data_IF_311931803251
#
_entry.id   IF_311931803251
#
_cell.length_a   1.000
_cell.length_b   1.000
_cell.length_c   1.000
_cell.angle_alpha   90.00
_cell.angle_beta   90.00
_cell.angle_gamma   90.00
#
_symmetry.space_group_name_H-M   'P 1'
#
loop_
_entity.id
_entity.type
_entity.pdbx_description
1 polymer ?
#
# COMPACT_ATOMS: atom_id res chain seq x y z
N UNK A 1 -70.44 -24.80 49.65
CA UNK A 1 -69.14 -24.17 49.51
C UNK A 1 -67.90 -24.71 48.54
N UNK A 2 -68.09 -23.97 47.64
CA UNK A 2 -67.34 -23.96 46.27
C UNK A 2 -66.38 -22.50 46.19
N UNK A 3 -64.76 -23.58 45.92
CA UNK A 3 -63.90 -23.49 46.51
C UNK A 3 -63.42 -22.62 44.88
N UNK A 4 -63.23 -21.27 44.69
CA UNK A 4 -62.78 -21.04 43.11
C UNK A 4 -61.03 -20.74 43.13
N UNK A 5 -60.41 -21.43 43.05
CA UNK A 5 -58.71 -21.50 42.43
C UNK A 5 -58.67 -20.55 41.23
N UNK A 6 -58.23 -19.79 41.40
CA UNK A 6 -57.77 -18.32 40.29
C UNK A 6 -56.22 -18.78 40.02
N UNK A 7 -56.20 -19.64 38.51
CA UNK A 7 -55.11 -19.54 38.11
C UNK A 7 -53.96 -17.98 37.49
N UNK A 8 -52.85 -17.75 37.91
CA UNK A 8 -52.45 -16.64 37.54
C UNK A 8 -51.53 -17.48 36.71
N UNK A 9 -52.14 -16.59 35.23
CA UNK A 9 -50.57 -16.92 34.44
C UNK A 9 -50.13 -15.95 34.21
N UNK A 10 -48.62 -16.34 34.48
CA UNK A 10 -47.41 -15.21 34.34
C UNK A 10 -46.74 -15.24 32.92
N UNK A 11 -47.25 -14.09 32.14
CA UNK A 11 -46.71 -13.89 30.88
C UNK A 11 -44.92 -13.54 30.90
N UNK A 12 -44.24 -14.71 30.96
CA UNK A 12 -42.64 -14.03 30.49
C UNK A 12 -42.41 -13.37 29.35
N UNK A 13 -42.13 -12.06 29.35
CA UNK A 13 -42.05 -11.30 28.71
C UNK A 13 -40.39 -11.46 28.21
N UNK A 14 -40.04 -12.41 27.10
CA UNK A 14 -38.27 -12.71 26.59
C UNK A 14 -38.24 -11.34 26.39
N UNK A 15 -37.43 -10.10 26.33
CA UNK A 15 -36.69 -9.32 25.36
C UNK A 15 -35.72 -10.29 25.01
N UNK A 16 -36.15 -9.84 23.73
CA UNK A 16 -34.97 -10.34 23.05
C UNK A 16 -34.31 -8.64 22.38
N UNK A 17 -32.84 -8.93 22.99
CA UNK A 17 -31.90 -7.50 22.98
C UNK A 17 -31.41 -7.99 21.35
N UNK A 18 -31.56 -7.14 20.53
CA UNK A 18 -31.14 -7.32 19.41
C UNK A 18 -29.39 -7.45 19.81
N UNK A 19 -28.60 -8.25 18.99
CA UNK A 19 -27.34 -8.54 18.69
C UNK A 19 -27.00 -7.22 18.16
N UNK A 20 -26.66 -5.96 18.64
CA UNK A 20 -25.93 -5.09 17.93
C UNK A 20 -24.95 -5.56 16.83
N UNK A 21 -25.26 -5.33 15.36
CA UNK A 21 -24.65 -5.90 14.75
C UNK A 21 -23.13 -5.57 15.02
N UNK A 22 -22.40 -6.54 14.63
CA UNK A 22 -20.64 -6.46 14.54
C UNK A 22 -20.40 -5.49 13.46
N UNK A 23 -19.42 -4.71 13.49
CA UNK A 23 -19.06 -3.93 12.79
C UNK A 23 -18.63 -4.73 11.42
N UNK A 24 -19.36 -4.47 10.29
CA UNK A 24 -18.49 -5.14 9.36
C UNK A 24 -17.18 -5.36 8.73
N UNK A 25 -16.63 -6.10 8.77
CA UNK A 25 -14.98 -6.07 9.27
C UNK A 25 -14.96 -5.27 7.36
N UNK A 26 -13.84 -4.32 7.71
CA UNK A 26 -13.72 -3.16 6.59
C UNK A 26 -12.75 -4.06 5.77
N UNK A 27 -12.72 -4.39 4.58
CA UNK A 27 -12.37 -4.74 3.82
C UNK A 27 -10.69 -3.77 3.60
N UNK A 28 -9.60 -4.76 3.33
CA UNK A 28 -8.20 -4.35 3.23
C UNK A 28 -7.97 -3.37 1.90
N UNK A 29 -6.46 -3.10 2.49
CA UNK A 29 -6.28 -2.35 0.97
C UNK A 29 -5.01 -3.04 0.89
N UNK A 30 -4.61 -3.41 -0.68
CA UNK A 30 -3.39 -4.13 -0.43
C UNK A 30 -2.52 -2.87 -1.53
N UNK A 31 -1.14 -2.31 -0.75
CA UNK A 31 -0.21 -1.89 -1.66
C UNK A 31 0.72 -2.35 -2.44
N UNK A 32 1.06 -2.59 -3.58
CA UNK A 32 1.33 -3.93 -4.47
C UNK A 32 2.87 -2.64 -5.94
N UNK A 33 4.05 -2.83 -5.37
CA UNK A 33 5.19 -2.17 -5.55
C UNK A 33 5.97 -3.09 -6.47
N UNK A 34 7.25 -2.41 -7.28
CA UNK A 34 8.51 -3.75 -7.69
C UNK A 34 9.36 -3.82 -6.47
N UNK A 35 9.99 -3.03 -5.97
CA UNK A 35 11.26 -3.51 -4.80
C UNK A 35 11.08 -2.89 -3.32
N UNK A 36 11.59 -3.83 -2.88
CA UNK A 36 12.07 -3.24 -1.26
C UNK A 36 12.54 -1.74 -1.13
N UNK A 37 11.42 -0.72 -0.85
CA UNK A 37 11.88 0.70 -0.45
C UNK A 37 10.81 1.23 -1.50
N UNK A 38 10.03 1.10 -2.36
CA UNK A 38 9.22 1.76 -3.11
C UNK A 38 8.50 2.26 -2.19
N UNK A 39 7.58 1.61 -1.27
CA UNK A 39 6.54 1.98 -0.22
C UNK A 39 6.68 3.00 0.49
N UNK A 40 7.68 3.60 0.31
CA UNK A 40 8.31 5.07 1.16
C UNK A 40 7.28 6.14 0.27
N UNK A 41 6.41 5.60 -0.66
CA UNK A 41 5.93 6.80 -1.79
C UNK A 41 4.78 6.74 -0.95
N UNK A 42 4.11 5.98 0.08
CA UNK A 42 2.85 5.75 0.69
C UNK A 42 3.02 5.77 2.03
N UNK A 43 3.98 5.56 2.50
CA UNK A 43 4.60 5.19 3.86
C UNK A 43 3.64 6.02 5.29
N UNK A 44 3.48 7.39 5.11
CA UNK A 44 2.29 8.25 6.05
C UNK A 44 1.10 7.73 5.73
N UNK A 45 0.72 7.12 4.81
CA UNK A 45 -1.11 6.69 4.65
C UNK A 45 -1.20 5.37 5.02
N UNK A 46 0.22 4.15 4.98
CA UNK A 46 0.18 2.73 5.36
C UNK A 46 -0.30 2.97 6.96
N UNK A 47 0.89 3.83 7.29
CA UNK A 47 1.23 4.31 8.91
C UNK A 47 -0.48 4.60 9.29
N UNK A 48 -0.90 5.40 8.66
CA UNK A 48 -2.13 6.01 9.08
C UNK A 48 -3.56 4.92 9.39
N UNK A 49 -3.56 4.04 8.04
CA UNK A 49 -4.56 3.18 8.09
C UNK A 49 -4.36 2.21 8.90
N UNK A 50 -2.88 1.80 9.19
CA UNK A 50 -2.90 0.81 10.28
C UNK A 50 -3.26 1.43 11.77
N UNK A 51 -2.97 2.71 11.74
CA UNK A 51 -3.63 3.27 13.40
C UNK A 51 -5.25 3.42 13.76
N UNK A 52 -5.72 4.18 12.26
CA UNK A 52 -7.05 3.91 12.07
C UNK A 52 -7.80 2.33 12.12
N UNK A 53 -7.32 1.24 12.51
CA UNK A 53 -7.16 -0.06 12.08
C UNK A 53 -7.59 -0.76 11.16
N UNK A 54 -7.46 -0.04 9.99
CA UNK A 54 -7.45 -0.51 8.75
C UNK A 54 -6.67 -1.53 8.16
N UNK A 55 -6.83 -2.92 8.14
CA UNK A 55 -5.90 -3.69 7.13
C UNK A 55 -5.48 -3.58 6.34
N UNK A 56 -3.67 -3.33 6.34
CA UNK A 56 -3.16 -3.22 5.02
C UNK A 56 -1.96 -4.54 4.74
N UNK A 57 -2.11 -4.57 3.17
CA UNK A 57 -1.22 -5.80 2.69
C UNK A 57 -0.18 -4.93 2.01
N UNK A 58 1.42 -5.06 1.96
CA UNK A 58 2.21 -4.93 1.26
C UNK A 58 2.42 -6.09 0.17
N UNK A 59 2.64 -6.00 -1.28
CA UNK A 59 3.10 -6.56 -1.93
C UNK A 59 4.13 -6.16 -2.40
N UNK A 60 5.92 -6.89 -2.20
CA UNK A 60 6.51 -6.83 -2.81
C UNK A 60 7.20 -7.32 -4.48
N UNK A 61 7.22 -7.67 -5.43
CA UNK A 61 7.15 -8.02 -6.76
C UNK A 61 8.28 -9.15 -6.56
N UNK A 62 9.76 -8.33 -6.76
CA UNK A 62 11.29 -8.64 -7.02
C UNK A 62 11.58 -8.51 -5.97
N UNK A 63 13.04 -9.29 -5.82
CA UNK A 63 13.87 -9.61 -4.62
C UNK A 63 14.51 -8.83 -4.76
N UNK A 64 14.79 -7.63 -5.29
CA UNK A 64 15.58 -6.53 -5.17
C UNK A 64 17.07 -6.49 -6.01
N UNK A 65 17.64 -8.07 -5.90
CA UNK A 65 19.20 -8.33 -5.99
C UNK A 65 19.65 -8.02 -6.45
N UNK A 66 19.66 -6.68 -7.68
CA UNK A 66 20.57 -6.28 -7.97
C UNK A 66 20.73 -4.69 -8.27
N UNK A 67 20.30 -4.06 -7.49
CA UNK A 67 20.31 -2.63 -6.21
C UNK A 67 21.69 -2.57 -5.85
N UNK A 68 22.43 -2.48 -6.27
CA UNK A 68 24.13 -2.86 -5.65
C UNK A 68 24.73 -1.08 -5.35
N UNK A 69 24.30 -0.96 -4.02
CA UNK A 69 25.47 0.45 -3.87
C UNK A 69 26.80 -0.04 -3.21
N UNK A 70 27.62 1.08 -3.93
CA UNK A 70 28.87 0.34 -3.51
C UNK A 70 29.64 0.77 -1.59
N UNK A 71 28.88 1.33 -0.89
CA UNK A 71 28.78 1.78 0.33
C UNK A 71 28.53 0.88 1.04
N UNK A 72 27.27 0.06 0.36
CA UNK A 72 26.78 -1.62 1.61
C UNK A 72 27.86 -2.41 1.23
N UNK A 73 28.65 -2.60 0.29
CA UNK A 73 29.45 -3.43 0.38
C UNK A 73 29.07 -5.23 0.08
N UNK A 74 27.40 -4.88 -0.49
CA UNK A 74 27.00 -6.38 -0.66
C UNK A 74 26.76 -6.32 -2.04
N UNK A 75 27.45 -7.88 -2.50
CA UNK A 75 27.49 -7.89 -3.61
C UNK A 75 25.53 -8.42 -4.17
N UNK A 76 25.98 -8.41 -5.95
CA UNK A 76 23.84 -8.39 -6.64
C UNK A 76 24.17 -9.91 -6.34
N UNK A 77 23.20 -10.52 -6.36
CA UNK A 77 22.58 -11.84 -5.93
C UNK A 77 21.75 -12.19 -4.75
N UNK A 78 22.13 -13.42 -4.08
CA UNK A 78 21.48 -14.12 -2.91
C UNK A 78 21.31 -13.42 -1.95
N UNK A 79 22.88 -12.54 -1.91
CA UNK A 79 23.08 -11.91 -0.34
C UNK A 79 22.13 -10.59 -0.27
N UNK A 80 22.59 -9.98 -1.55
CA UNK A 80 21.63 -8.78 -1.46
C UNK A 80 20.07 -8.92 -1.35
N UNK A 81 19.87 -9.54 -2.31
CA UNK A 81 18.32 -10.20 -2.16
C UNK A 81 18.08 -10.47 -0.49
N UNK A 82 18.90 -11.60 0.11
CA UNK A 82 18.42 -11.37 1.45
C UNK A 82 18.46 -10.49 2.32
N UNK A 83 19.40 -9.13 2.18
CA UNK A 83 19.57 -8.05 3.20
C UNK A 83 18.30 -7.30 2.85
N UNK A 84 17.91 -7.56 1.30
CA UNK A 84 16.45 -6.26 1.37
C UNK A 84 15.05 -7.40 1.53
N UNK A 85 14.87 -8.64 2.08
CA UNK A 85 13.88 -9.06 2.72
C UNK A 85 13.69 -8.64 3.82
N UNK A 86 15.27 -9.00 4.58
CA UNK A 86 15.10 -8.11 5.91
C UNK A 86 14.86 -6.95 6.38
N UNK A 87 15.03 -5.64 5.40
CA UNK A 87 14.63 -4.19 5.18
C UNK A 87 13.26 -4.12 5.08
N UNK A 88 12.52 -4.80 3.78
CA UNK A 88 11.34 -4.82 3.91
C UNK A 88 10.53 -5.57 4.81
N UNK A 89 10.55 -6.47 5.87
CA UNK A 89 10.16 -7.45 6.64
C UNK A 89 10.60 -5.99 7.94
N UNK A 90 11.47 -5.04 8.31
CA UNK A 90 11.68 -3.96 9.16
C UNK A 90 10.89 -2.73 9.01
N UNK A 91 10.66 -2.45 7.66
CA UNK A 91 9.60 -1.44 6.78
C UNK A 91 8.41 -1.59 7.39
N UNK A 92 7.85 -3.19 6.60
CA UNK A 92 6.35 -3.59 6.81
C UNK A 92 5.76 -3.48 8.34
N UNK A 93 6.72 -3.86 9.54
CA UNK A 93 6.49 -3.89 10.94
C UNK A 93 6.48 -2.47 11.18
N UNK A 94 7.40 -1.40 10.45
CA UNK A 94 7.39 0.28 11.30
C UNK A 94 6.04 0.69 10.65
N UNK A 95 5.63 0.45 9.50
CA UNK A 95 4.12 1.14 9.05
C UNK A 95 2.98 0.37 9.85
N UNK A 96 3.23 -0.37 10.19
CA UNK A 96 1.76 -1.46 11.04
C UNK A 96 1.31 -2.17 9.93
N UNK A 97 1.95 -2.52 8.89
CA UNK A 97 1.50 -3.46 7.87
C UNK A 97 1.14 -4.89 8.42
N UNK A 98 -0.10 -5.54 8.31
CA UNK A 98 -0.92 -6.70 8.64
C UNK A 98 -0.02 -7.90 8.50
N UNK A 99 0.26 -7.86 6.42
CA UNK A 99 0.89 -8.53 6.14
C UNK A 99 2.25 -8.37 5.08
N UNK A 100 3.14 -8.79 5.14
CA UNK A 100 4.46 -8.75 3.73
C UNK A 100 4.10 -10.19 3.16
N UNK A 101 3.84 -9.84 1.84
CA UNK A 101 4.26 -10.66 0.63
C UNK A 101 5.27 -10.44 -0.19
N UNK A 102 6.27 -11.56 -0.74
CA UNK A 102 7.51 -11.02 -1.38
C UNK A 102 7.15 -12.23 -1.86
N UNK A 103 7.23 -11.70 -3.47
CA UNK A 103 7.18 -12.24 -4.64
C UNK A 103 8.45 -13.31 -5.35
N UNK A 104 9.29 -12.16 -5.06
CA UNK A 104 10.79 -12.79 -5.22
C UNK A 104 11.37 -13.05 -6.60
N UNK A 105 10.37 -12.44 -7.64
CA UNK A 105 10.63 -12.83 -8.99
C UNK A 105 11.89 -11.73 -8.62
N UNK A 106 12.22 -12.15 -10.75
CA UNK A 106 14.00 -10.96 -10.70
C UNK A 106 13.93 -9.80 -10.83
N UNK A 107 14.74 -9.18 -10.13
CA UNK A 107 14.73 -7.72 -9.93
C UNK A 107 15.40 -7.33 -11.54
N UNK A 108 14.77 -6.36 -11.75
CA UNK A 108 14.80 -5.90 -13.71
C UNK A 108 14.89 -6.73 -14.44
N UNK A 109 13.70 -7.91 -14.06
CA UNK A 109 13.49 -9.02 -15.22
C UNK A 109 12.46 -9.23 -15.52
N UNK A 110 11.09 -8.37 -14.75
CA UNK A 110 9.99 -8.46 -14.88
C UNK A 110 9.29 -8.46 -16.75
N UNK A 111 10.17 -8.16 -17.70
CA UNK A 111 9.53 -7.67 -19.25
C UNK A 111 9.30 -9.11 -19.44
N UNK A 112 9.98 -10.65 -19.43
CA UNK A 112 9.92 -11.75 -19.58
C UNK A 112 8.85 -12.19 -19.55
N UNK A 113 8.09 -13.04 -21.00
CA UNK A 113 6.96 -13.60 -20.43
C UNK A 113 6.54 -14.44 -19.54
N UNK A 114 7.49 -15.26 -18.91
CA UNK A 114 7.31 -16.00 -17.99
C UNK A 114 7.23 -15.19 -16.74
N UNK A 115 7.86 -14.40 -16.06
CA UNK A 115 7.82 -12.91 -15.29
C UNK A 115 6.69 -12.29 -14.69
N UNK A 116 6.11 -12.24 -16.37
CA UNK A 116 4.91 -11.44 -16.30
C UNK A 116 3.87 -12.14 -15.69
N UNK A 117 3.73 -14.08 -16.60
CA UNK A 117 2.74 -14.48 -16.02
C UNK A 117 3.03 -15.10 -14.65
N UNK A 118 3.97 -15.56 -14.22
CA UNK A 118 4.16 -15.75 -12.83
C UNK A 118 3.37 -14.40 -11.68
N UNK A 119 4.02 -13.07 -12.27
CA UNK A 119 3.68 -12.17 -11.19
C UNK A 119 2.09 -11.70 -11.08
N UNK A 120 1.63 -12.17 -12.63
CA UNK A 120 0.06 -11.99 -12.94
C UNK A 120 -0.54 -12.83 -12.32
N UNK A 121 -0.39 -14.13 -11.72
CA UNK A 121 -0.84 -15.29 -11.18
C UNK A 121 -1.07 -15.01 -9.77
N UNK A 122 0.48 -14.98 -9.36
CA UNK A 122 1.15 -14.70 -7.89
C UNK A 122 -0.11 -12.94 -7.26
N UNK A 123 -0.34 -12.25 -8.03
CA UNK A 123 -1.35 -10.57 -7.54
C UNK A 123 -2.80 -11.11 -7.90
N UNK A 124 -3.23 -11.98 -8.60
CA UNK A 124 -4.30 -12.30 -8.95
C UNK A 124 -4.78 -13.25 -8.06
N UNK A 125 -4.17 -14.10 -7.22
CA UNK A 125 -4.29 -14.75 -6.14
C UNK A 125 -4.79 -14.24 -4.98
N UNK A 126 -3.26 -13.25 -4.67
CA UNK A 126 -3.36 -12.25 -3.21
C UNK A 126 -4.92 -11.99 -3.34
N UNK A 127 -5.40 -10.98 -4.60
CA UNK A 127 -5.99 -9.98 -4.89
C UNK A 127 -7.38 -10.89 -4.03
N UNK A 128 -7.95 -12.18 -5.18
CA UNK A 128 -8.79 -12.80 -4.93
C UNK A 128 -8.98 -13.56 -3.40
N UNK A 129 -8.13 -13.43 -2.88
CA UNK A 129 -7.88 -13.99 -1.55
C UNK A 129 -8.42 -13.27 -0.23
N UNK A 130 -8.03 -12.13 -0.76
CA UNK A 130 -8.05 -10.81 0.63
C UNK A 130 -9.67 -10.20 0.38
N UNK A 131 -9.72 -9.77 -1.43
CA UNK A 131 -10.62 -8.92 -1.58
C UNK A 131 -10.77 -7.66 -1.09
N UNK A 132 -9.56 -7.03 -1.73
CA UNK A 132 -9.62 -5.51 -1.46
C UNK A 132 -10.66 -4.88 -1.25
N UNK A 133 -10.92 -3.22 -0.73
CA UNK A 133 -11.68 -2.44 -0.99
C UNK A 133 -10.36 -1.39 -2.01
N UNK A 134 -9.43 -1.61 -1.76
CA UNK A 134 -8.47 -0.51 -2.47
C UNK A 134 -7.11 -1.33 -3.03
N UNK A 135 -6.57 -1.18 -4.35
CA UNK A 135 -5.20 -1.44 -4.59
C UNK A 135 -4.29 -0.10 -4.54
N UNK A 136 -3.67 -0.15 -4.46
CA UNK A 136 -2.86 1.33 -4.68
C UNK A 136 -1.02 0.75 -5.08
N UNK A 137 -0.69 1.45 -6.42
CA UNK A 137 0.40 0.66 -6.99
C UNK A 137 1.26 2.39 -7.81
N UNK A 138 1.78 1.60 -8.65
CA UNK A 138 2.55 2.90 -9.72
C UNK A 138 1.69 2.74 -10.88
N UNK A 139 1.18 3.92 -10.99
CA UNK A 139 0.89 4.51 -12.70
C UNK A 139 1.90 4.06 -13.50
N UNK A 140 1.64 4.76 -14.76
CA UNK A 140 2.07 4.12 -16.06
C UNK A 140 3.64 4.99 -16.44
N UNK A 141 3.74 6.04 -15.31
CA UNK A 141 5.16 6.80 -14.85
C UNK A 141 5.71 6.15 -14.26
N UNK A 142 5.85 5.23 -13.67
CA UNK A 142 6.61 4.17 -12.89
C UNK A 142 7.35 4.62 -11.82
N UNK A 143 6.84 5.70 -11.08
CA UNK A 143 7.09 7.22 -9.81
C UNK A 143 9.04 7.18 -10.36
N UNK A 144 9.82 6.29 -10.10
CA UNK A 144 11.45 7.03 -10.82
C UNK A 144 11.41 6.08 -12.63
N UNK A 145 9.98 6.00 -12.85
CA UNK A 145 10.51 6.11 -14.33
C UNK A 145 11.10 4.59 -14.78
N UNK A 146 11.28 3.42 -13.52
CA UNK A 146 12.02 2.02 -13.40
C UNK A 146 10.74 0.97 -14.48
N UNK A 147 11.45 0.51 -15.20
CA UNK A 147 10.40 -0.71 -15.89
C UNK A 147 10.02 -1.64 -15.22
N UNK A 148 10.46 -2.29 -13.70
CA UNK A 148 9.40 -2.88 -13.13
C UNK A 148 8.50 -2.47 -12.28
N UNK A 149 8.86 -1.39 -12.06
CA UNK A 149 7.47 -0.13 -11.23
C UNK A 149 6.15 -0.15 -12.58
N UNK A 150 6.76 -0.04 -13.82
CA UNK A 150 5.62 0.31 -14.83
C UNK A 150 5.12 -1.15 -15.48
N UNK A 151 5.78 -2.23 -15.28
CA UNK A 151 5.09 -3.27 -15.01
C UNK A 151 4.16 -4.24 -14.41
N UNK A 152 4.67 -3.84 -13.13
CA UNK A 152 3.79 -3.86 -11.78
C UNK A 152 2.69 -2.95 -12.25
N UNK A 153 2.61 -1.74 -12.29
CA UNK A 153 1.52 -0.81 -12.39
C UNK A 153 0.44 -1.62 -13.55
N UNK A 154 0.77 -1.94 -14.29
CA UNK A 154 0.40 -2.67 -15.27
C UNK A 154 -0.12 -3.78 -15.57
N UNK A 155 0.65 -4.83 -15.12
CA UNK A 155 0.03 -5.97 -14.17
C UNK A 155 -1.58 -6.01 -13.49
N UNK A 156 -1.01 -4.54 -12.74
CA UNK A 156 -2.26 -4.45 -11.12
C UNK A 156 -3.24 -3.94 -12.45
N UNK A 157 -3.31 -3.49 -13.26
CA UNK A 157 -4.38 -2.55 -14.10
C UNK A 157 -4.96 -3.67 -15.05
N UNK A 158 -3.98 -4.68 -15.41
CA UNK A 158 -4.67 -5.75 -16.60
C UNK A 158 -5.48 -6.23 -15.46
N UNK A 159 -5.45 -6.94 -14.69
CA UNK A 159 -6.13 -7.63 -13.74
C UNK A 159 -6.96 -6.91 -13.39
N UNK A 160 -7.40 -6.03 -12.43
CA UNK A 160 -8.43 -5.23 -12.14
C UNK A 160 -9.51 -4.89 -13.06
N UNK A 161 -9.02 -4.31 -14.64
CA UNK A 161 -9.80 -4.09 -15.56
C UNK A 161 -10.58 -5.09 -16.14
N UNK A 162 -9.98 -6.20 -15.96
CA UNK A 162 -9.88 -7.67 -17.00
C UNK A 162 -11.34 -8.39 -16.69
N UNK A 163 -11.49 -8.00 -15.10
CA UNK A 163 -12.38 -8.82 -14.64
C UNK A 163 -13.18 -8.28 -14.12
N UNK A 164 -15.05 -8.45 -14.28
CA UNK A 164 -15.91 -7.58 -13.51
C UNK A 164 -16.08 -8.05 -11.79
N UNK A 165 -15.21 -8.73 -11.46
CA UNK A 165 -15.39 -9.38 -9.99
C UNK A 165 -14.41 -7.84 -9.53
N UNK A 166 -13.67 -7.50 -9.65
CA UNK A 166 -12.94 -6.23 -9.10
C UNK A 166 -13.88 -4.92 -9.80
N UNK A 167 -15.02 -4.94 -10.43
CA UNK A 167 -15.80 -3.57 -10.49
C UNK A 167 -15.64 -2.84 -9.19
N UNK A 168 -16.15 -3.18 -8.03
CA UNK A 168 -16.43 -2.64 -7.07
C UNK A 168 -14.80 -1.95 -6.25
N UNK A 169 -13.89 -2.41 -6.91
CA UNK A 169 -12.65 -1.98 -6.06
C UNK A 169 -11.84 -1.19 -6.52
N UNK A 170 -11.72 -0.41 -5.97
CA UNK A 170 -10.50 1.32 -6.26
C UNK A 170 -8.95 0.71 -7.02
N UNK A 171 -9.07 0.94 -8.14
CA UNK A 171 -7.32 0.65 -8.39
C UNK A 171 -6.97 2.54 -8.05
N UNK A 172 -5.98 2.69 -7.29
CA UNK A 172 -5.63 4.38 -7.23
C UNK A 172 -3.71 4.29 -7.29
N UNK A 173 -3.43 4.93 -7.95
CA UNK A 173 -1.65 5.22 -8.48
C UNK A 173 -0.96 6.12 -7.86
N UNK A 174 -0.51 5.61 -7.12
CA UNK A 174 0.25 6.82 -5.95
C UNK A 174 1.54 7.39 -7.03
N UNK A 175 1.40 8.56 -6.72
CA UNK A 175 2.22 9.71 -7.33
C UNK A 175 2.20 10.98 -6.49
N UNK A 176 3.28 11.69 -7.22
CA UNK A 176 3.08 13.27 -6.27
C UNK A 176 3.32 14.50 -7.00
N UNK A 177 2.50 15.21 -7.00
CA UNK A 177 2.30 17.08 -7.74
C UNK A 177 3.67 17.17 -8.52
N UNK A 178 3.79 17.26 -9.93
CA UNK A 178 4.66 17.83 -10.90
C UNK A 178 5.09 19.44 -10.32
N UNK A 179 3.81 19.95 -10.12
CA UNK A 179 4.02 21.56 -9.46
C UNK A 179 4.62 21.25 -8.25
N UNK A 180 4.91 20.30 -7.53
CA UNK A 180 5.29 20.40 -6.31
C UNK A 180 6.81 20.02 -6.16
N UNK A 181 7.41 19.36 -7.15
CA UNK A 181 8.49 18.37 -7.55
C UNK A 181 9.66 19.70 -8.21
N UNK A 182 8.88 20.30 -8.97
CA UNK A 182 9.73 21.51 -9.26
C UNK A 182 9.87 22.41 -8.42
N UNK A 183 9.63 22.76 -7.17
CA UNK A 183 10.11 23.33 -5.92
C UNK A 183 10.79 22.86 -5.25
N UNK A 184 11.12 21.45 -4.92
CA UNK A 184 11.39 20.37 -3.72
C UNK A 184 12.67 20.23 -4.07
N UNK A 185 13.42 20.48 -2.99
CA UNK A 185 14.85 20.18 -2.44
C UNK A 185 15.50 19.27 -3.31
N UNK A 186 16.43 19.18 -3.92
CA UNK A 186 17.05 18.17 -4.54
C UNK A 186 17.50 16.63 -4.02
N UNK A 187 16.61 15.78 -4.48
CA UNK A 187 16.49 14.62 -4.35
C UNK A 187 17.08 13.28 -5.52
N UNK A 188 17.67 12.33 -5.17
CA UNK A 188 18.00 11.43 -6.16
C UNK A 188 17.47 9.99 -5.47
N UNK A 189 17.05 9.12 -6.42
CA UNK A 189 16.32 9.32 -8.00
C UNK A 189 15.06 10.32 -7.79
N UNK A 190 15.01 11.19 -9.04
CA UNK A 190 14.20 12.05 -9.33
C UNK A 190 12.58 11.03 -9.55
N UNK A 191 11.16 11.77 -9.26
CA UNK A 191 10.18 10.97 -9.58
C UNK A 191 9.42 11.60 -10.44
N UNK A 192 9.24 10.59 -11.35
CA UNK A 192 8.02 11.21 -11.96
C UNK A 192 6.72 11.73 -11.58
N UNK A 193 6.54 13.23 -11.55
CA UNK A 193 5.41 13.43 -11.11
C UNK A 193 3.97 13.79 -12.25
N UNK A 194 2.72 13.69 -11.49
CA UNK A 194 1.40 13.77 -12.33
C UNK A 194 1.27 15.07 -11.94
N UNK A 195 0.28 15.73 -12.99
CA UNK A 195 -0.23 16.88 -12.75
C UNK A 195 -1.37 16.96 -11.60
N UNK A 196 -1.00 18.12 -10.52
CA UNK A 196 -1.96 18.01 -9.22
C UNK A 196 -3.82 17.71 -9.46
N UNK A 197 -3.93 18.24 -10.32
CA UNK A 197 -5.28 18.37 -11.00
C UNK A 197 -6.33 17.04 -11.25
N UNK A 198 -4.88 15.80 -11.71
CA UNK A 198 -5.35 15.02 -11.32
C UNK A 198 -5.19 13.78 -10.28
N UNK A 199 -4.66 14.38 -9.82
CA UNK A 199 -4.33 13.76 -8.28
C UNK A 199 -5.73 13.87 -7.40
N UNK A 200 -6.78 12.92 -7.70
CA UNK A 200 -7.81 13.29 -6.99
C UNK A 200 -8.36 13.21 -5.70
N UNK A 201 -7.86 12.06 -5.15
CA UNK A 201 -7.64 11.36 -3.74
C UNK A 201 -6.12 11.77 -3.27
N UNK A 202 -6.80 12.80 -2.36
CA UNK A 202 -5.85 13.05 -1.02
C UNK A 202 -6.00 12.93 0.32
N UNK A 203 -5.20 12.21 0.87
CA UNK A 203 -5.59 11.77 1.87
C UNK A 203 -4.25 12.34 2.63
N UNK A 204 -5.18 12.96 3.90
CA UNK A 204 -4.33 14.10 4.72
C UNK A 204 -3.32 12.69 5.51
N UNK A 205 -2.06 12.98 6.46
CA UNK A 205 -1.52 12.17 7.25
C UNK A 205 -0.94 13.31 8.58
N UNK A 206 -1.40 12.82 9.58
CA UNK A 206 -0.48 13.59 11.20
C UNK A 206 1.05 13.44 11.06
N UNK A 207 1.56 14.09 12.16
CA UNK A 207 3.22 14.17 11.95
C UNK A 207 3.81 12.68 12.66
N UNK A 208 2.72 11.95 13.39
CA UNK A 208 3.27 10.81 14.05
C UNK A 208 2.93 9.58 12.84
N UNK A 209 2.47 9.80 11.75
CA UNK A 209 2.05 9.27 10.55
C UNK A 209 3.48 9.56 9.66
N UNK A 210 3.80 10.77 9.88
CA UNK A 210 4.92 11.17 8.75
C UNK A 210 6.33 10.39 9.29
N UNK A 211 6.37 10.71 11.04
CA UNK A 211 7.52 10.19 11.67
C UNK A 211 7.33 8.63 11.66
N UNK A 212 6.64 7.92 11.53
CA UNK A 212 6.32 5.91 11.38
C UNK A 212 7.06 6.01 9.54
N UNK A 213 6.58 6.61 8.71
CA UNK A 213 7.38 6.64 6.96
C UNK A 213 8.90 6.98 7.38
N UNK A 214 9.33 8.30 8.20
CA UNK A 214 10.67 8.10 8.06
C UNK A 214 11.25 7.22 8.59
N UNK A 215 11.04 6.48 9.71
CA UNK A 215 11.37 5.29 9.95
C UNK A 215 11.56 4.31 9.39
N UNK A 216 10.35 3.96 9.10
CA UNK A 216 10.39 2.81 7.89
C UNK A 216 11.24 2.91 6.89
N UNK A 217 11.39 4.02 6.24
CA UNK A 217 12.77 4.52 5.54
C UNK A 217 13.87 3.68 5.62
N UNK A 218 14.55 4.07 6.93
CA UNK A 218 15.46 4.34 8.01
C UNK A 218 15.89 2.95 8.17
N UNK A 219 14.83 1.69 7.37
CA UNK A 219 15.07 0.14 7.58
C UNK A 219 16.29 0.06 6.30
N UNK A 220 15.77 0.77 5.00
CA UNK A 220 16.57 0.61 4.06
C UNK A 220 18.35 0.39 3.70
N UNK A 221 18.88 0.14 4.54
CA UNK A 221 20.07 0.90 4.33
C UNK A 221 21.35 0.24 3.86
N UNK A 222 20.67 -1.10 3.01
CA UNK A 222 21.70 -1.43 1.78
C UNK A 222 21.68 -0.69 0.61
N UNK A 223 20.55 0.41 0.77
CA UNK A 223 20.05 0.89 -0.72
C UNK A 223 20.46 2.82 -0.30
N UNK A 224 20.11 3.36 0.82
CA UNK A 224 20.50 4.71 0.78
C UNK A 224 21.58 4.74 2.19
N UNK A 225 22.44 5.80 1.90
CA UNK A 225 23.01 6.00 3.66
C UNK A 225 22.50 7.20 3.99
N UNK A 226 22.46 7.28 5.14
CA UNK A 226 21.91 8.57 5.93
C UNK A 226 21.20 9.77 5.63
N UNK A 227 22.55 10.25 4.88
CA UNK A 227 22.42 11.50 4.06
C UNK A 227 21.44 11.51 3.00
N UNK A 228 21.52 10.52 2.60
CA UNK A 228 20.32 10.05 0.93
C UNK A 228 18.94 10.11 1.78
N UNK A 229 19.00 9.56 3.02
CA UNK A 229 17.55 9.28 3.72
C UNK A 229 17.05 10.41 3.61
N UNK A 230 18.05 11.00 4.54
CA UNK A 230 17.44 12.73 5.20
C UNK A 230 16.91 13.39 3.77
N UNK A 231 17.90 13.65 2.84
CA UNK A 231 17.26 13.91 1.62
C UNK A 231 16.06 13.87 0.96
N UNK A 232 16.19 12.55 0.70
CA UNK A 232 14.37 11.60 0.10
C UNK A 232 13.67 12.62 1.18
N UNK A 233 13.79 11.92 2.29
CA UNK A 233 12.82 12.29 3.59
C UNK A 233 12.30 13.79 3.07
N UNK A 234 13.06 15.08 3.20
CA UNK A 234 13.04 16.70 2.66
C UNK A 234 11.96 16.22 1.47
N UNK A 235 12.92 15.63 0.84
CA UNK A 235 11.89 16.10 -0.63
C UNK A 235 10.58 16.23 -0.72
N UNK A 236 10.56 14.26 0.05
CA UNK A 236 9.49 13.80 -0.15
C UNK A 236 7.95 14.22 1.08
N UNK A 237 8.40 15.24 1.98
CA UNK A 237 8.04 15.70 2.90
C UNK A 237 7.32 16.90 2.58
N UNK A 238 8.34 17.97 1.31
CA UNK A 238 8.06 18.82 0.89
C UNK A 238 6.61 18.31 -0.58
N UNK A 239 7.34 17.28 -0.93
CA UNK A 239 6.10 17.34 -2.36
C UNK A 239 4.44 16.56 -1.51
N UNK A 240 4.77 15.87 -0.41
CA UNK A 240 3.36 15.59 -0.13
C UNK A 240 2.83 17.21 0.70
N UNK A 241 3.57 17.80 1.82
CA UNK A 241 2.78 18.83 2.06
C UNK A 241 1.87 18.29 3.30
N UNK A 242 1.70 17.22 4.15
CA UNK A 242 0.95 16.88 4.79
C UNK A 242 -0.12 15.88 4.15
N UNK A 243 -0.01 15.56 2.82
CA UNK A 243 -1.26 14.80 2.03
C UNK A 243 -0.38 13.74 1.46
N UNK A 244 -0.02 12.26 1.42
CA UNK A 244 -0.44 11.52 0.13
C UNK A 244 -1.68 11.74 -1.13
N UNK A 245 -0.58 11.50 -1.65
CA UNK A 245 -1.65 11.84 -3.40
C UNK A 245 -1.65 11.07 -4.11
N UNK A 246 -3.26 10.24 -4.95
CA UNK A 246 -3.10 9.10 -5.24
C UNK A 246 -3.83 9.93 -6.79
N UNK A 247 -4.05 8.91 -7.99
CA UNK A 247 -4.74 8.95 -9.07
C UNK A 247 -5.53 7.96 -9.02
N UNK A 248 -7.19 8.37 -8.81
CA UNK A 248 -7.71 6.87 -9.49
C UNK A 248 -7.61 6.42 -11.12
N UNK A 249 -7.82 4.98 -11.14
CA UNK A 249 -7.14 4.85 -12.37
C UNK A 249 -8.25 5.21 -13.31
N UNK A 250 -9.78 4.80 -13.03
CA UNK A 250 -10.81 5.52 -14.16
C UNK A 250 -11.86 6.91 -13.88
N UNK A 251 -10.75 7.61 -12.69
CA UNK A 251 -11.04 9.09 -12.45
C UNK A 251 -12.33 9.00 -11.29
N UNK A 252 -12.73 7.85 -10.70
CA UNK A 252 -13.85 7.75 -9.80
C UNK A 252 -13.23 6.66 -8.70
N UNK A 253 -14.22 6.42 -7.63
CA UNK A 253 -13.75 6.02 -6.22
C UNK A 253 -15.10 5.41 -5.85
N UNK A 254 -14.86 4.27 -5.91
CA UNK A 254 -16.25 3.23 -5.38
C UNK A 254 -16.11 3.37 -3.66
N UNK A 255 -15.23 3.09 -3.06
CA UNK A 255 -15.22 3.40 -1.38
C UNK A 255 -14.70 4.69 -1.63
N UNK A 256 -14.97 5.84 -1.22
CA UNK A 256 -14.37 7.08 -0.88
C UNK A 256 -14.14 7.02 0.76
N UNK A 257 -15.20 5.88 1.47
CA UNK A 257 -15.20 5.36 2.69
C UNK A 257 -13.93 4.80 3.03
N UNK A 258 -12.87 4.52 2.46
CA UNK A 258 -11.45 3.96 2.39
C UNK A 258 -10.43 5.07 3.51
N UNK A 259 -10.72 5.97 2.72
CA UNK A 259 -9.77 7.12 3.20
C UNK A 259 -10.10 8.01 4.56
N UNK A 260 -12.01 8.29 4.34
CA UNK A 260 -12.37 8.46 5.93
C UNK A 260 -12.02 8.13 7.26
N UNK A 261 -11.76 8.73 8.15
CA UNK A 261 -12.02 8.47 9.23
C UNK A 261 -13.03 7.75 10.10
#
# INVERSE_FOLDING_TARGET
>A
MRIFIRAFVVVALTMVIPLSGQPQARRPVVAVFAHPDDERIIGPLLSRLAREGRETHLVIATDGSRGVRDFAHIPAGAELAAARVKEASCAAKRLGVRQLHLLGLPDGGLASFDALGKLRSALAAIIDSLGPAAIITFGPEGGTGHPDHRLVGNVVTQIVQGDARYANMDLLYASLPTERLRTAPRAEPTVNGTAEKLLTVRVPFEERDLAAGRDEFGCHRSQYTPAEMDAVNRYLAHAWNGTVWLRPWNGTLHDPGVFRP
#
